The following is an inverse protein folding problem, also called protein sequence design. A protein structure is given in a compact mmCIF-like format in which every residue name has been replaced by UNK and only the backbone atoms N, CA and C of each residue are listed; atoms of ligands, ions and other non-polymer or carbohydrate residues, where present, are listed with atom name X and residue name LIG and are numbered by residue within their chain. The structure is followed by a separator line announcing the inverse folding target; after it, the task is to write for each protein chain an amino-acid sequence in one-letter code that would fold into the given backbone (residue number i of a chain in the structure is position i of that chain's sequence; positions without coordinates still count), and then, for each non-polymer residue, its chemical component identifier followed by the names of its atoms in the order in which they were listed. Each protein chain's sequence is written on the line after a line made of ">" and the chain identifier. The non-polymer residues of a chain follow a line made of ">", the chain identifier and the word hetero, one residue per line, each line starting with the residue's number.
data_IF_814747542282
#
_entry.id   IF_814747542282
#
_cell.length_a   1.000
_cell.length_b   1.000
_cell.length_c   1.000
_cell.angle_alpha   90.00
_cell.angle_beta   90.00
_cell.angle_gamma   90.00
#
_symmetry.space_group_name_H-M   'P 1'
#
loop_
_entity.id
_entity.type
_entity.pdbx_description
1 polymer ?
#
# COMPACT_ATOMS: atom_id res chain seq x y z
N UNK A 1 -19.60 -16.78 -32.04
CA UNK A 1 -18.50 -16.58 -32.09
C UNK A 1 -17.63 -15.61 -32.30
N UNK A 2 -17.50 -14.75 -31.31
CA UNK A 2 -17.13 -13.34 -31.22
C UNK A 2 -15.56 -13.61 -31.14
N UNK A 3 -14.71 -13.93 -32.09
CA UNK A 3 -13.01 -13.67 -31.89
C UNK A 3 -12.83 -12.31 -31.97
N UNK A 4 -12.01 -11.86 -30.77
CA UNK A 4 -11.21 -10.43 -30.51
C UNK A 4 -10.16 -10.87 -30.75
N UNK A 5 -9.43 -9.64 -30.94
CA UNK A 5 -7.61 -9.52 -31.91
C UNK A 5 -7.44 -9.38 -30.35
N UNK A 6 -5.86 -9.48 -30.18
CA UNK A 6 -5.46 -9.07 -29.14
C UNK A 6 -4.86 -7.23 -29.63
N UNK A 7 -4.87 -6.19 -28.11
CA UNK A 7 -4.49 -4.78 -28.99
C UNK A 7 -3.44 -4.90 -29.34
N UNK A 8 -2.74 -5.79 -28.93
CA UNK A 8 -0.68 -5.72 -28.82
C UNK A 8 -0.49 -5.83 -30.51
N UNK A 9 -0.31 -6.70 -30.91
CA UNK A 9 0.14 -7.32 -32.01
C UNK A 9 -1.17 -8.17 -32.89
N UNK A 10 -2.53 -7.82 -32.51
CA UNK A 10 -3.29 -8.13 -33.60
C UNK A 10 -3.74 -9.71 -33.48
N UNK A 11 -3.01 -10.64 -33.13
CA UNK A 11 -2.90 -12.20 -32.61
C UNK A 11 -4.27 -12.09 -32.22
N UNK A 12 -5.30 -13.11 -33.22
CA UNK A 12 -6.51 -13.75 -32.84
C UNK A 12 -6.51 -14.23 -31.35
N UNK A 13 -7.75 -14.16 -30.80
CA UNK A 13 -7.95 -14.27 -28.75
C UNK A 13 -8.95 -14.88 -29.05
N UNK A 14 -9.53 -15.67 -28.14
CA UNK A 14 -11.04 -16.13 -27.71
C UNK A 14 -11.35 -15.26 -26.33
N UNK A 15 -12.55 -15.50 -26.12
CA UNK A 15 -13.37 -14.52 -25.53
C UNK A 15 -12.94 -14.84 -23.62
N UNK A 16 -12.95 -16.35 -23.86
CA UNK A 16 -11.76 -16.77 -22.31
C UNK A 16 -10.54 -16.75 -22.06
N UNK A 17 -9.97 -16.13 -23.30
CA UNK A 17 -8.22 -16.25 -23.44
C UNK A 17 -8.00 -14.62 -22.39
N UNK A 18 -7.39 -15.21 -21.43
CA UNK A 18 -6.55 -14.59 -20.14
C UNK A 18 -5.10 -13.68 -21.23
N UNK A 19 -4.80 -14.49 -21.61
CA UNK A 19 -3.20 -14.11 -22.24
C UNK A 19 -3.38 -14.44 -23.79
N UNK A 20 -2.48 -13.45 -24.67
CA UNK A 20 -2.60 -13.43 -26.10
C UNK A 20 -1.67 -14.75 -25.85
N UNK A 21 -1.44 -15.89 -26.54
CA UNK A 21 -1.00 -16.95 -27.35
C UNK A 21 0.62 -16.65 -28.08
N UNK A 22 0.24 -15.54 -28.93
CA UNK A 22 1.74 -14.83 -29.86
C UNK A 22 2.52 -13.47 -28.76
N UNK A 23 2.20 -12.92 -28.31
CA UNK A 23 3.03 -12.05 -27.47
C UNK A 23 2.78 -12.09 -25.86
N UNK A 24 1.76 -12.68 -25.11
CA UNK A 24 2.31 -13.08 -23.78
C UNK A 24 1.09 -11.88 -23.22
N UNK A 25 0.58 -10.85 -23.81
CA UNK A 25 -0.23 -9.78 -23.63
C UNK A 25 -1.40 -10.25 -22.94
N UNK A 26 -1.81 -9.65 -21.56
CA UNK A 26 -2.89 -9.96 -20.79
C UNK A 26 -4.15 -9.08 -21.58
N UNK A 27 -5.21 -10.45 -22.61
CA UNK A 27 -6.35 -9.91 -23.09
C UNK A 27 -7.38 -9.63 -22.52
N UNK A 28 -7.69 -10.34 -21.53
CA UNK A 28 -9.05 -10.78 -20.72
C UNK A 28 -8.92 -9.82 -19.27
N UNK A 29 -9.64 -8.67 -19.75
CA UNK A 29 -9.70 -7.77 -18.09
C UNK A 29 -10.65 -6.11 -19.24
N UNK A 30 -11.60 -6.64 -19.18
CA UNK A 30 -12.34 -5.02 -19.74
C UNK A 30 -13.29 -5.09 -18.80
N UNK A 31 -13.76 -5.45 -17.49
CA UNK A 31 -14.24 -4.93 -16.20
C UNK A 31 -13.01 -5.26 -15.46
N UNK A 32 -12.69 -4.22 -15.09
CA UNK A 32 -12.48 -2.94 -13.83
C UNK A 32 -11.46 -3.74 -13.19
N UNK A 33 -10.51 -4.26 -13.52
CA UNK A 33 -9.16 -4.21 -12.33
C UNK A 33 -8.05 -2.85 -11.56
N UNK A 34 -8.95 -2.01 -11.42
CA UNK A 34 -8.90 -0.57 -10.65
C UNK A 34 -9.12 -0.74 -8.93
N UNK A 35 -9.75 -1.73 -8.55
CA UNK A 35 -9.91 -1.10 -7.37
C UNK A 35 -9.92 -1.72 -6.28
N UNK A 36 -9.18 -3.11 -6.33
CA UNK A 36 -9.39 -4.29 -5.65
C UNK A 36 -7.91 -4.54 -4.71
N UNK A 37 -6.98 -4.34 -5.56
CA UNK A 37 -5.86 -5.17 -5.28
C UNK A 37 -4.23 -4.04 -5.01
N UNK A 38 -4.66 -3.08 -5.03
CA UNK A 38 -3.90 -2.24 -4.24
C UNK A 38 -4.96 -1.17 -3.50
N UNK A 39 -4.82 -1.80 -2.01
CA UNK A 39 -5.23 -0.79 -0.72
C UNK A 39 -4.29 -0.23 -1.21
N UNK A 40 -4.55 1.24 -1.60
CA UNK A 40 -3.29 2.09 -1.33
C UNK A 40 -3.16 2.54 0.03
N UNK A 41 -2.11 2.00 0.83
CA UNK A 41 -1.65 2.25 2.07
C UNK A 41 -1.23 3.68 1.98
N UNK A 42 -2.31 4.82 2.79
CA UNK A 42 -1.69 5.90 3.32
C UNK A 42 -0.19 6.00 3.34
N UNK A 43 0.67 6.73 3.31
CA UNK A 43 1.83 7.02 3.64
C UNK A 43 2.09 7.17 4.86
N UNK A 44 0.89 8.05 5.63
CA UNK A 44 0.37 7.30 7.40
C UNK A 44 0.64 6.16 7.99
N UNK A 45 -0.30 5.51 7.02
CA UNK A 45 -0.71 4.14 8.14
C UNK A 45 0.53 3.34 7.34
N UNK A 46 2.11 3.49 6.50
CA UNK A 46 3.16 2.91 6.32
C UNK A 46 4.11 3.64 7.35
N UNK A 47 4.30 5.00 7.78
CA UNK A 47 4.66 5.68 8.77
C UNK A 47 4.11 4.93 10.53
N UNK A 48 3.14 4.61 10.06
CA UNK A 48 2.50 4.57 11.90
C UNK A 48 3.43 2.77 11.76
N UNK A 49 2.76 1.95 10.93
CA UNK A 49 3.45 0.63 11.15
C UNK A 49 5.43 0.44 11.18
N UNK A 50 6.11 1.37 10.66
CA UNK A 50 7.39 1.68 10.73
C UNK A 50 7.48 1.87 12.24
N UNK A 51 7.13 3.03 12.56
CA UNK A 51 7.13 3.50 14.03
C UNK A 51 6.61 1.80 14.92
N UNK A 52 5.57 1.90 14.82
CA UNK A 52 5.66 0.44 15.80
C UNK A 52 6.59 -1.06 15.66
N UNK A 53 6.78 -0.97 14.58
CA UNK A 53 8.27 -1.82 14.37
C UNK A 53 9.66 -1.10 14.82
N UNK A 54 10.24 0.01 15.05
CA UNK A 54 10.92 0.77 16.04
C UNK A 54 10.54 0.25 17.41
N UNK A 55 9.24 0.86 18.19
CA UNK A 55 8.88 0.69 19.02
C UNK A 55 9.02 -0.89 19.64
N UNK A 56 8.65 -1.76 18.99
CA UNK A 56 8.95 -3.17 19.20
C UNK A 56 10.79 -3.54 19.22
N UNK A 57 10.99 -2.86 18.22
CA UNK A 57 12.86 -2.91 18.77
C UNK A 57 13.64 -2.47 19.74
N UNK A 58 12.63 -1.77 20.48
CA UNK A 58 13.50 -0.70 21.42
C UNK A 58 13.88 0.60 20.92
N UNK A 59 14.13 0.80 19.77
CA UNK A 59 14.25 2.35 19.11
C UNK A 59 12.97 3.66 19.24
N UNK A 60 13.08 3.99 20.26
CA UNK A 60 12.10 4.88 21.22
C UNK A 60 12.40 6.44 20.02
N UNK A 61 13.76 6.50 19.47
CA UNK A 61 13.89 7.42 18.69
C UNK A 61 13.78 7.94 17.31
N UNK A 62 13.48 6.68 16.78
CA UNK A 62 13.33 6.68 15.51
C UNK A 62 11.61 6.38 15.73
N UNK A 63 11.17 5.72 16.28
CA UNK A 63 9.86 5.48 16.51
C UNK A 63 8.96 6.80 16.73
N UNK A 64 9.47 8.04 17.47
CA UNK A 64 9.34 8.85 17.93
C UNK A 64 9.19 10.04 16.80
N UNK A 65 10.17 9.85 15.59
CA UNK A 65 10.14 10.72 14.53
C UNK A 65 9.11 10.08 13.23
N UNK A 66 9.21 8.87 13.33
CA UNK A 66 8.19 8.24 12.68
C UNK A 66 6.60 8.75 12.85
N UNK A 67 6.13 8.82 13.98
CA UNK A 67 5.18 9.11 14.42
C UNK A 67 4.57 10.94 14.76
N UNK A 68 6.03 11.75 14.89
CA UNK A 68 5.89 13.01 14.67
C UNK A 68 5.36 13.09 12.73
N UNK A 69 6.42 12.88 11.81
CA UNK A 69 6.16 12.90 10.93
C UNK A 69 4.52 12.61 10.16
N UNK A 70 4.05 11.64 11.18
CA UNK A 70 2.54 11.34 10.78
C UNK A 70 1.73 13.10 11.10
N UNK A 71 1.98 13.28 12.26
CA UNK A 71 1.43 14.46 12.74
C UNK A 71 1.01 15.72 12.12
N UNK A 72 2.64 15.94 11.53
CA UNK A 72 3.16 16.83 10.80
C UNK A 72 1.65 16.83 8.71
N UNK A 73 1.85 15.93 8.58
CA UNK A 73 1.00 15.78 7.48
C UNK A 73 -0.55 15.60 8.05
N UNK A 74 -0.65 14.82 8.86
CA UNK A 74 -2.50 14.90 9.61
C UNK A 74 -2.10 15.19 11.28
N UNK A 75 -2.25 16.51 11.28
CA UNK A 75 -2.74 16.73 13.04
C UNK A 75 -3.52 15.95 13.71
N UNK A 76 -4.75 15.54 12.80
CA UNK A 76 -6.14 14.88 13.26
C UNK A 76 -5.51 13.36 14.06
N UNK A 77 -3.94 12.85 13.25
CA UNK A 77 -3.84 11.26 13.46
C UNK A 77 -4.33 10.95 15.12
N UNK A 78 -5.25 10.74 15.32
CA UNK A 78 -5.55 10.38 17.25
C UNK A 78 -4.28 9.21 17.40
N UNK A 79 -4.51 8.17 16.19
CA UNK A 79 -3.27 6.97 16.75
C UNK A 79 -2.23 7.30 16.40
N UNK A 80 -0.96 8.36 15.49
CA UNK A 80 0.05 8.28 15.90
C UNK A 80 0.28 9.77 17.45
N UNK A 81 -0.50 10.10 17.41
CA UNK A 81 -0.11 10.83 19.30
C UNK A 81 -0.98 10.09 19.82
N UNK A 82 -1.32 9.18 20.17
CA UNK A 82 -1.35 8.47 21.22
C UNK A 82 0.00 7.02 21.34
N UNK A 83 0.10 6.59 20.01
CA UNK A 83 1.66 6.14 20.16
C UNK A 83 2.66 6.93 20.29
N UNK A 84 3.05 8.14 20.22
CA UNK A 84 3.67 9.50 20.56
C UNK A 84 3.88 9.48 22.07
N UNK A 85 2.29 9.36 22.80
CA UNK A 85 2.57 9.63 24.36
C UNK A 85 2.77 8.88 25.00
N UNK A 86 2.66 7.19 24.12
CA UNK A 86 3.24 6.24 25.03
C UNK A 86 4.88 5.93 24.90
N UNK A 87 5.38 6.55 23.98
CA UNK A 87 6.88 6.57 23.96
C UNK A 87 7.45 7.55 24.90
N UNK A 88 6.80 8.94 25.18
CA UNK A 88 7.11 9.73 25.56
C UNK A 88 7.28 9.41 27.06
N UNK A 89 6.36 8.38 27.47
CA UNK A 89 6.22 7.82 28.78
C UNK A 89 7.29 7.16 29.44
N UNK A 90 7.43 5.97 28.43
CA UNK A 90 8.66 4.71 28.39
C UNK A 90 10.21 5.60 27.78
N UNK A 91 10.14 6.89 27.35
CA UNK A 91 11.35 7.29 27.56
C UNK A 91 11.73 8.68 28.70
N UNK A 92 10.69 8.68 29.41
CA UNK A 92 10.60 9.24 31.12
C UNK A 92 11.10 8.50 32.00
N UNK A 93 11.15 7.18 31.90
CA UNK A 93 10.32 6.01 32.90
C UNK A 93 12.31 5.24 32.33
N UNK A 94 13.42 5.42 31.74
CA UNK A 94 14.29 5.44 31.31
C UNK A 94 15.29 6.09 31.64
#
# INVERSE_FOLDING_TARGET
>A
MMEGKCPRCDFPVLEEDKYCGGCGFRVAERENYQAKTQVEMQLSDIRINLGKVYLKKGDYAKAAESFEKVLEEDPENTEARALLNSIRSKISEM
#
